data_IF_222756370300
#
_entry.id   IF_222756370300
#
_cell.length_a   1.000
_cell.length_b   1.000
_cell.length_c   1.000
_cell.angle_alpha   90.00
_cell.angle_beta   90.00
_cell.angle_gamma   90.00
#
_symmetry.space_group_name_H-M   'P 1'
#
loop_
_entity.id
_entity.type
_entity.pdbx_description
1 polymer ?
#
# COMPACT_ATOMS: atom_id res chain seq x y z
N UNK A 1 7.30 14.19 7.11
CA UNK A 1 6.78 14.18 5.49
C UNK A 1 6.52 13.36 5.15
N UNK A 2 5.41 12.63 4.22
CA UNK A 2 4.87 11.97 3.40
C UNK A 2 5.33 11.79 2.21
N UNK A 3 5.45 10.72 1.19
CA UNK A 3 5.53 10.86 -0.10
C UNK A 3 4.65 10.10 -0.72
N UNK A 4 4.35 10.22 -1.77
CA UNK A 4 3.34 9.28 -2.46
C UNK A 4 3.94 8.56 -3.25
N UNK A 5 3.83 7.45 -3.26
CA UNK A 5 4.75 6.67 -4.49
C UNK A 5 3.49 6.34 -5.51
N UNK A 6 3.65 6.72 -6.71
CA UNK A 6 2.98 6.58 -7.62
C UNK A 6 3.36 6.19 -8.95
N UNK A 7 2.42 5.54 -9.88
CA UNK A 7 2.56 4.97 -11.43
C UNK A 7 1.62 4.24 -11.64
N UNK A 8 1.66 3.82 -13.40
CA UNK A 8 0.51 2.91 -14.16
C UNK A 8 1.17 1.36 -13.61
N UNK A 9 -0.09 0.42 -14.18
CA UNK A 9 0.01 -0.31 -14.02
C UNK A 9 1.62 -1.59 -14.46
N UNK A 10 2.19 -2.33 -13.70
CA UNK A 10 3.75 -2.53 -14.20
C UNK A 10 4.56 -1.64 -14.72
N UNK A 11 5.15 -0.41 -13.98
CA UNK A 11 5.62 0.71 -14.15
C UNK A 11 6.56 -0.12 -12.68
N UNK A 12 6.59 -0.77 -12.17
CA UNK A 12 8.00 -1.25 -11.40
C UNK A 12 7.80 -0.40 -9.73
N UNK A 13 6.42 0.23 -9.22
CA UNK A 13 6.55 0.83 -8.01
C UNK A 13 6.59 -0.17 -6.75
N UNK A 14 6.47 -1.68 -6.68
CA UNK A 14 6.61 -2.35 -5.55
C UNK A 14 8.03 -2.73 -6.07
N UNK A 15 8.71 -2.62 -6.99
CA UNK A 15 10.66 -2.68 -6.87
C UNK A 15 10.97 -1.20 -6.01
N UNK A 16 10.31 -0.11 -6.11
CA UNK A 16 11.13 1.02 -5.70
C UNK A 16 10.37 0.88 -4.61
N UNK A 17 9.36 0.60 -4.12
CA UNK A 17 8.87 0.92 -2.59
C UNK A 17 9.84 -0.64 -1.92
N UNK A 18 10.42 -1.65 -2.47
CA UNK A 18 11.35 -2.51 -1.64
C UNK A 18 12.80 -2.18 -1.27
N UNK A 19 13.36 -1.22 -2.73
CA UNK A 19 14.28 -0.40 -2.69
C UNK A 19 14.09 0.31 -1.54
N UNK A 20 13.02 1.31 -0.98
CA UNK A 20 13.47 2.15 -0.15
C UNK A 20 13.00 1.02 0.86
N UNK A 21 12.43 0.09 1.38
CA UNK A 21 12.40 -0.82 2.33
C UNK A 21 13.97 -0.68 2.85
N UNK A 22 14.75 -1.43 1.60
CA UNK A 22 15.69 -1.89 2.23
C UNK A 22 16.98 -0.60 2.95
N UNK A 23 16.81 0.50 2.06
CA UNK A 23 17.34 1.18 3.04
C UNK A 23 16.75 2.15 4.04
N UNK A 24 16.01 1.23 4.86
CA UNK A 24 15.61 1.35 5.79
C UNK A 24 14.30 2.42 6.03
N UNK A 25 13.53 2.81 4.94
CA UNK A 25 11.89 3.78 4.64
C UNK A 25 11.06 3.15 5.34
N UNK A 26 10.06 3.41 6.13
CA UNK A 26 8.84 2.86 6.61
C UNK A 26 8.34 3.17 4.90
N UNK A 27 7.47 1.60 4.82
CA UNK A 27 6.95 2.26 3.80
C UNK A 27 5.05 1.41 3.88
N UNK A 28 4.14 2.28 3.71
CA UNK A 28 2.69 2.15 3.62
C UNK A 28 2.39 1.90 2.42
N UNK A 29 1.86 0.13 2.45
CA UNK A 29 1.22 -0.13 0.98
C UNK A 29 -0.23 0.19 1.27
N UNK A 30 -0.50 0.99 0.35
CA UNK A 30 -2.05 1.31 0.28
C UNK A 30 -2.67 -0.16 -0.46
N UNK A 31 -2.64 -0.91 -1.19
CA UNK A 31 -3.24 -1.82 -1.49
C UNK A 31 -3.22 -3.01 -0.88
N UNK A 32 -2.27 -3.29 -0.06
CA UNK A 32 -2.48 -3.97 1.28
C UNK A 32 -3.35 -3.98 2.11
N UNK A 33 -3.69 -2.01 2.74
CA UNK A 33 -4.36 -1.59 3.53
C UNK A 33 -6.06 -1.57 2.89
N UNK A 34 -5.99 -1.32 1.52
CA UNK A 34 -6.83 -1.50 1.05
C UNK A 34 -7.91 -3.10 0.87
N UNK A 35 -7.53 -4.03 0.69
CA UNK A 35 -7.50 -5.24 1.25
C UNK A 35 -8.47 -5.64 2.58
N UNK A 36 -6.97 -5.03 3.56
CA UNK A 36 -7.50 -5.56 4.87
C UNK A 36 -8.66 -4.93 5.58
N UNK A 37 -8.78 -3.64 5.04
CA UNK A 37 -10.32 -2.99 5.79
C UNK A 37 -11.21 -3.68 5.24
N UNK A 38 -11.48 -4.08 4.30
CA UNK A 38 -12.84 -5.10 3.51
C UNK A 38 -12.59 -6.61 4.10
N UNK A 39 -11.86 -6.58 4.95
CA UNK A 39 -12.11 -7.97 5.44
C UNK A 39 -12.96 -8.50 5.92
N UNK A 40 -14.01 -9.49 6.63
CA UNK A 40 -15.42 -10.03 6.97
C UNK A 40 -14.97 -9.36 8.84
N UNK A 41 -15.84 -9.00 9.20
CA UNK A 41 -15.59 -8.34 10.67
C UNK A 41 -15.09 -6.80 10.79
N UNK A 42 -14.16 -6.18 9.48
CA UNK A 42 -14.25 -4.98 9.30
C UNK A 42 -15.36 -4.07 9.28
N UNK A 43 -15.37 -2.61 10.07
CA UNK A 43 -16.19 -1.33 9.39
C UNK A 43 -16.33 -1.03 8.20
N UNK A 44 -14.94 -1.07 7.26
CA UNK A 44 -15.31 -0.95 6.14
C UNK A 44 -16.29 -1.82 5.36
N UNK A 45 -16.04 -3.32 5.38
CA UNK A 45 -16.96 -4.29 4.95
C UNK A 45 -18.61 -4.54 5.60
N UNK A 46 -18.68 -3.72 6.73
CA UNK A 46 -20.51 -3.75 6.65
C UNK A 46 -21.02 -2.28 5.76
N UNK A 47 -20.15 -1.42 5.31
CA UNK A 47 -20.99 -0.56 4.40
C UNK A 47 -20.86 -1.05 3.09
N UNK A 48 -19.67 -2.15 2.54
CA UNK A 48 -20.21 -2.35 1.10
C UNK A 48 -21.77 -2.52 0.50
#
# INVERSE_FOLDING_TARGET
MIIGLTGGIASGKSTVSHMLMELGFPIVDADVIARKVVEPNEEAFEKI
#
